data_IF_816766023597
#
_entry.id   IF_816766023597
#
_cell.length_a   1.000
_cell.length_b   1.000
_cell.length_c   1.000
_cell.angle_alpha   90.00
_cell.angle_beta   90.00
_cell.angle_gamma   90.00
#
_symmetry.space_group_name_H-M   'P 1'
#
loop_
_entity.id
_entity.type
_entity.pdbx_description
1 polymer ?
#
# COMPACT_ATOMS: atom_id res chain seq x y z
N UNK A 1 10.42 9.48 4.69
CA UNK A 1 10.41 8.64 3.54
C UNK A 1 8.63 9.36 2.90
N UNK A 2 8.06 8.48 3.89
CA UNK A 2 5.80 8.78 3.81
C UNK A 2 5.75 10.53 3.61
N UNK A 3 6.48 11.15 3.74
CA UNK A 3 6.50 12.76 3.57
C UNK A 3 7.01 13.47 2.54
N UNK A 4 8.27 12.93 1.96
CA UNK A 4 8.86 12.67 0.77
C UNK A 4 8.01 12.26 -0.13
N UNK A 5 7.35 10.94 0.38
CA UNK A 5 6.42 10.80 -1.24
C UNK A 5 4.99 11.22 -1.93
N UNK A 6 4.64 12.06 -0.21
CA UNK A 6 3.20 13.04 0.09
C UNK A 6 3.53 13.96 -1.29
N UNK A 7 4.85 14.82 -0.36
CA UNK A 7 5.36 15.59 -1.68
C UNK A 7 5.62 15.70 -2.80
N UNK A 8 6.07 14.68 -3.76
CA UNK A 8 6.20 14.43 -4.61
C UNK A 8 4.79 13.96 -5.17
N UNK A 9 4.07 13.12 -5.00
CA UNK A 9 2.68 13.56 -5.32
C UNK A 9 1.69 14.85 -5.53
N UNK A 10 1.58 15.43 -4.19
CA UNK A 10 1.23 16.31 -4.19
C UNK A 10 1.68 17.63 -5.04
N UNK A 11 3.25 17.49 -5.47
CA UNK A 11 3.53 18.32 -7.17
C UNK A 11 3.19 17.85 -8.47
N UNK A 12 2.11 16.48 -8.12
CA UNK A 12 1.41 16.44 -9.64
C UNK A 12 0.12 16.30 -9.46
N UNK A 13 -0.50 17.12 -8.23
CA UNK A 13 -1.71 17.65 -7.98
C UNK A 13 -2.32 16.27 -7.60
N UNK A 14 -2.09 15.33 -6.99
CA UNK A 14 -2.47 13.79 -6.32
C UNK A 14 -2.61 14.21 -4.43
N UNK A 15 -3.91 14.06 -4.32
CA UNK A 15 -4.08 13.92 -2.90
C UNK A 15 -3.51 12.42 -2.48
N UNK A 16 -2.93 12.57 -1.37
CA UNK A 16 -2.40 11.53 -0.28
C UNK A 16 -2.85 11.31 0.90
N UNK A 17 -3.07 9.84 1.88
CA UNK A 17 -3.29 9.68 2.54
C UNK A 17 -2.64 8.77 3.19
N UNK A 18 -2.04 8.86 4.70
CA UNK A 18 -1.31 7.72 5.32
C UNK A 18 -2.74 6.93 5.55
N UNK A 19 -2.26 5.16 4.69
CA UNK A 19 -2.88 4.12 5.35
C UNK A 19 -2.20 2.84 6.28
N UNK A 20 -2.82 3.22 7.54
CA UNK A 20 -2.89 2.63 8.69
C UNK A 20 -3.98 1.33 9.24
N UNK A 21 -4.92 1.05 8.30
CA UNK A 21 -6.05 0.04 8.01
C UNK A 21 -6.33 -0.74 6.94
N UNK A 22 -6.86 -1.57 7.19
CA UNK A 22 -7.10 -2.41 5.62
C UNK A 22 -8.43 -1.84 4.72
N UNK A 23 -9.34 -1.61 5.88
CA UNK A 23 -10.01 -0.42 5.62
C UNK A 23 -10.40 0.10 4.63
N UNK A 24 -9.84 1.30 4.97
CA UNK A 24 -9.06 2.45 3.95
C UNK A 24 -8.65 2.64 2.58
N UNK A 25 -8.37 0.97 2.12
CA UNK A 25 -8.18 0.89 0.41
C UNK A 25 -9.34 1.06 0.02
N UNK A 26 -10.65 0.90 0.61
CA UNK A 26 -11.97 1.60 -0.04
C UNK A 26 -12.17 3.03 -0.56
N UNK A 27 -11.58 3.82 0.17
CA UNK A 27 -11.14 5.50 -0.37
C UNK A 27 -10.38 5.87 -0.66
N UNK A 28 -9.64 5.32 -1.46
CA UNK A 28 -8.42 5.77 -2.26
C UNK A 28 -8.40 4.67 -3.25
N UNK A 29 -8.02 5.45 -4.65
CA UNK A 29 -7.66 5.27 -6.06
C UNK A 29 -6.27 4.26 -6.62
N UNK A 30 -5.09 4.38 -5.83
CA UNK A 30 -3.93 3.47 -5.67
C UNK A 30 -3.23 3.57 -3.99
N UNK A 31 -2.16 2.63 -4.21
CA UNK A 31 -1.58 2.30 -3.26
C UNK A 31 -0.35 2.48 -3.22
N UNK A 32 0.60 2.77 -2.31
CA UNK A 32 1.92 3.28 -2.69
C UNK A 32 2.58 1.90 -1.43
N UNK A 33 2.88 1.02 -1.51
CA UNK A 33 3.80 0.39 -0.44
C UNK A 33 5.14 -0.05 -0.31
N UNK A 34 5.59 0.59 0.89
CA UNK A 34 7.32 1.53 1.16
C UNK A 34 8.05 -0.47 0.84
N UNK A 35 9.23 -0.08 0.87
CA UNK A 35 10.61 -1.33 0.95
C UNK A 35 10.39 -1.58 2.43
N UNK A 36 11.59 -2.09 2.49
CA UNK A 36 12.14 -2.02 4.28
C UNK A 36 12.11 -3.88 3.95
N UNK A 37 11.55 -4.73 5.54
CA UNK A 37 12.04 -5.72 5.92
C UNK A 37 11.01 -6.81 5.51
N UNK A 38 10.46 -7.53 4.88
CA UNK A 38 9.10 -8.06 4.81
C UNK A 38 8.42 -8.90 5.86
N UNK A 39 9.11 -9.58 7.20
CA UNK A 39 9.13 -9.94 8.18
C UNK A 39 8.53 -9.05 9.51
N UNK A 40 9.02 -8.04 9.40
CA UNK A 40 8.24 -6.55 10.30
C UNK A 40 7.07 -6.30 9.04
N UNK A 41 7.15 -6.24 7.83
CA UNK A 41 5.76 -5.36 7.17
C UNK A 41 4.72 -6.84 7.46
N UNK A 42 4.68 -7.87 7.45
CA UNK A 42 4.02 -8.96 7.55
C UNK A 42 3.43 -8.97 9.03
N UNK A 43 4.12 -8.71 10.39
CA UNK A 43 3.89 -8.54 11.81
C UNK A 43 2.77 -7.65 11.79
N UNK A 44 3.35 -6.16 11.05
CA UNK A 44 2.51 -5.03 11.16
C UNK A 44 1.00 -5.08 10.44
N UNK A 45 1.24 -6.62 9.42
CA UNK A 45 0.05 -6.52 8.53
C UNK A 45 -1.13 -7.79 9.56
N UNK A 46 -0.61 -8.68 10.56
CA UNK A 46 -1.37 -9.92 11.37
C UNK A 46 -2.69 -9.45 11.97
N UNK A 47 -3.01 -7.93 12.02
CA UNK A 47 -4.07 -7.97 13.16
C UNK A 47 -5.00 -7.12 12.32
N UNK A 48 -5.13 -7.14 10.83
CA UNK A 48 -6.01 -6.84 9.74
C UNK A 48 -6.01 -7.46 8.60
N UNK A 49 -7.05 -7.61 7.86
CA UNK A 49 -7.32 -8.93 6.91
C UNK A 49 -6.87 -7.88 5.24
N UNK A 50 -5.39 -7.44 5.85
CA UNK A 50 -4.79 -6.60 4.78
C UNK A 50 -4.69 -7.46 3.39
N UNK A 51 -4.59 -8.87 3.34
CA UNK A 51 -3.92 -9.74 2.23
C UNK A 51 -5.76 -9.86 1.50
N UNK A 52 -6.49 -10.13 1.90
CA UNK A 52 -8.04 -9.81 1.19
C UNK A 52 -8.42 -8.11 1.47
N UNK A 53 -7.71 -7.51 2.02
CA UNK A 53 -8.67 -6.26 1.06
C UNK A 53 -7.31 -5.74 0.49
N UNK A 54 -6.29 -6.22 0.00
CA UNK A 54 -5.57 -6.11 -1.36
C UNK A 54 -5.71 -6.72 -2.62
N UNK A 55 -6.20 -8.04 -2.28
CA UNK A 55 -7.05 -8.78 -3.64
C UNK A 55 -7.74 -7.77 -4.00
N UNK A 56 -8.84 -7.54 -3.29
CA UNK A 56 -10.24 -7.09 -3.87
C UNK A 56 -9.60 -5.79 -4.30
N UNK A 57 -8.42 -4.95 -3.65
CA UNK A 57 -8.56 -3.64 -4.03
C UNK A 57 -7.68 -4.10 -5.63
N UNK A 58 -7.30 -5.00 -5.81
CA UNK A 58 -6.77 -4.96 -7.32
C UNK A 58 -7.51 -5.79 -8.07
N UNK A 59 -8.75 -5.92 -7.57
CA UNK A 59 -9.57 -6.82 -8.37
C UNK A 59 -10.57 -5.39 -8.68
N UNK A 60 -10.62 -4.23 -8.11
CA UNK A 60 -11.69 -3.26 -7.96
C UNK A 60 -10.61 -2.62 -9.39
N UNK A 61 -9.82 -3.31 -10.29
CA UNK A 61 -9.22 -2.29 -10.72
C UNK A 61 -8.12 -1.05 -10.41
N UNK A 62 -7.87 -1.14 -9.10
CA UNK A 62 -7.43 0.14 -8.55
C UNK A 62 -5.59 -0.23 -8.63
N UNK A 63 -4.89 0.89 -8.55
CA UNK A 63 -3.53 0.76 -8.74
C UNK A 63 -2.69 0.65 -7.40
N UNK A 64 -1.88 -0.44 -7.70
CA UNK A 64 -0.91 -1.37 -6.72
C UNK A 64 0.61 -0.65 -7.24
N UNK A 65 1.61 0.35 -6.09
CA UNK A 65 3.15 0.23 -6.76
C UNK A 65 3.46 -0.22 -5.41
N UNK A 66 4.39 -0.87 -5.56
CA UNK A 66 5.22 -1.33 -4.87
C UNK A 66 7.00 -1.10 -4.84
N UNK A 67 7.22 -1.39 -3.87
CA UNK A 67 9.63 -1.48 -3.89
C UNK A 67 9.93 -2.75 -2.96
N UNK A 68 11.16 -3.14 -2.79
CA UNK A 68 12.11 -4.36 -2.10
C UNK A 68 10.83 -4.91 -1.66
N UNK A 69 10.97 -5.01 -0.42
CA UNK A 69 9.93 -5.57 0.64
C UNK A 69 8.34 -5.93 0.07
N UNK A 70 7.87 -4.51 -0.12
CA UNK A 70 6.62 -4.77 -0.74
C UNK A 70 6.11 -5.48 -2.04
N UNK A 71 7.19 -5.36 -2.92
CA UNK A 71 7.13 -6.52 -3.54
C UNK A 71 6.59 -7.77 -3.31
N UNK A 72 8.06 -8.19 -2.59
CA UNK A 72 7.69 -9.55 -2.43
C UNK A 72 6.33 -9.85 -1.48
N UNK A 73 5.87 -8.94 -1.00
CA UNK A 73 4.48 -8.83 -0.16
C UNK A 73 3.38 -9.20 -1.28
N UNK A 74 3.73 -8.38 -2.37
CA UNK A 74 2.45 -8.48 -3.33
C UNK A 74 2.75 -9.70 -4.69
N UNK A 75 4.12 -10.24 -4.37
CA UNK A 75 4.10 -11.19 -5.44
C UNK A 75 3.48 -12.01 -5.31
N UNK A 76 3.09 -13.01 -6.18
CA UNK A 76 2.03 -13.91 -6.79
C UNK A 76 2.88 -14.83 -7.37
N UNK A 77 2.86 -16.31 -7.06
CA UNK A 77 3.89 -17.47 -7.41
C UNK A 77 4.00 -17.54 -9.41
#
# INVERSE_FOLDING_TARGET
DFEAHSEAYAALGVRTVEVRRSDRLRDIDGLVMPGGESTTLLKLMEDEPWFEALREFHEAGKALFATCAGVILLARE
#
